data_IF_405168201139
#
_entry.id   IF_405168201139
#
_cell.length_a   1.000
_cell.length_b   1.000
_cell.length_c   1.000
_cell.angle_alpha   90.00
_cell.angle_beta   90.00
_cell.angle_gamma   90.00
#
_symmetry.space_group_name_H-M   'P 1'
#
loop_
_entity.id
_entity.type
_entity.pdbx_description
1 polymer ?
#
# COMPACT_ATOMS: atom_id res chain seq x y z
N UNK A 1 -14.09 51.35 -34.91
CA UNK A 1 -14.03 50.88 -36.38
C UNK A 1 -13.56 49.30 -36.54
N UNK A 2 -14.17 48.52 -36.71
CA UNK A 2 -14.32 47.22 -36.81
C UNK A 2 -15.03 45.97 -37.52
N UNK A 3 -15.50 46.79 -38.76
CA UNK A 3 -16.80 46.35 -39.17
C UNK A 3 -16.06 45.86 -40.52
N UNK A 4 -15.78 44.74 -40.88
CA UNK A 4 -15.41 43.86 -41.81
C UNK A 4 -14.43 43.69 -42.56
N UNK A 5 -13.26 43.28 -41.48
CA UNK A 5 -12.12 42.23 -42.17
C UNK A 5 -12.63 41.08 -42.42
N UNK A 6 -11.62 40.31 -43.75
CA UNK A 6 -12.76 39.26 -44.14
C UNK A 6 -12.00 37.95 -43.27
N UNK A 7 -13.10 37.16 -42.93
CA UNK A 7 -12.77 35.62 -42.65
C UNK A 7 -11.63 34.87 -43.26
N UNK A 8 -10.49 34.30 -42.58
CA UNK A 8 -9.75 33.13 -43.13
C UNK A 8 -9.70 31.89 -42.61
N UNK A 9 -9.79 31.03 -43.28
CA UNK A 9 -9.93 29.90 -42.57
C UNK A 9 -8.50 29.16 -42.46
N UNK A 10 -8.03 28.51 -41.33
CA UNK A 10 -6.73 27.74 -40.97
C UNK A 10 -7.02 26.70 -40.17
N UNK A 11 -6.06 25.67 -40.26
CA UNK A 11 -6.26 24.24 -39.91
C UNK A 11 -4.80 24.07 -39.01
N UNK A 12 -4.70 24.05 -37.70
CA UNK A 12 -3.80 23.70 -37.11
C UNK A 12 -3.61 22.51 -36.29
N UNK A 13 -2.25 21.52 -36.66
CA UNK A 13 -2.29 19.98 -36.14
C UNK A 13 -1.60 20.03 -35.08
N UNK A 14 -2.03 19.47 -33.55
CA UNK A 14 -1.74 19.50 -32.16
C UNK A 14 -0.39 18.06 -32.06
N UNK A 15 0.77 17.84 -31.81
CA UNK A 15 1.49 17.26 -31.16
C UNK A 15 1.17 16.35 -30.10
N UNK A 16 1.33 17.49 -28.75
CA UNK A 16 1.23 17.02 -27.19
C UNK A 16 0.16 17.14 -27.12
N UNK A 17 -0.69 18.52 -27.05
CA UNK A 17 -1.79 18.68 -26.62
C UNK A 17 -2.90 18.14 -27.21
N UNK A 18 -4.25 18.01 -26.17
CA UNK A 18 -5.06 18.01 -26.64
C UNK A 18 -5.88 18.91 -27.74
N UNK A 19 -6.70 18.81 -28.50
CA UNK A 19 -7.29 19.57 -29.50
C UNK A 19 -8.25 19.78 -28.71
N UNK A 20 -9.05 19.45 -27.90
CA UNK A 20 -10.65 19.89 -27.44
C UNK A 20 -10.24 20.58 -25.90
N UNK A 21 -9.48 20.12 -25.37
CA UNK A 21 -8.92 21.56 -24.44
C UNK A 21 -8.23 22.24 -24.81
N UNK A 22 -7.36 22.87 -25.79
CA UNK A 22 -6.54 23.96 -26.41
C UNK A 22 -8.09 25.09 -27.03
N UNK A 23 -9.35 24.26 -27.46
CA UNK A 23 -10.35 24.78 -28.11
C UNK A 23 -10.97 25.46 -26.84
N UNK A 24 -11.08 24.79 -26.06
CA UNK A 24 -11.94 25.87 -25.07
C UNK A 24 -11.05 26.55 -23.90
N UNK A 25 -9.77 26.62 -24.16
CA UNK A 25 -9.12 27.76 -23.80
C UNK A 25 -8.95 28.73 -24.74
N UNK A 26 -8.31 28.50 -25.82
CA UNK A 26 -8.43 29.29 -27.01
C UNK A 26 -10.11 30.69 -27.50
N UNK A 27 -11.26 29.79 -26.78
CA UNK A 27 -11.77 30.46 -27.56
C UNK A 27 -12.39 32.15 -27.09
N UNK A 28 -11.80 32.44 -25.51
CA UNK A 28 -11.19 33.62 -25.36
C UNK A 28 -10.57 34.63 -26.45
N UNK A 29 -10.12 34.32 -27.16
CA UNK A 29 -9.03 34.56 -28.12
C UNK A 29 -9.38 35.00 -29.51
N UNK A 30 -10.86 34.41 -29.82
CA UNK A 30 -11.63 34.69 -30.80
C UNK A 30 -11.91 36.08 -31.04
N UNK A 31 -12.42 36.73 -32.21
CA UNK A 31 -12.97 37.59 -32.39
C UNK A 31 -14.31 37.43 -32.14
N UNK A 32 -14.98 38.49 -32.35
CA UNK A 32 -16.24 38.83 -32.47
C UNK A 32 -17.13 37.62 -33.80
N UNK A 33 -16.62 37.26 -34.69
CA UNK A 33 -16.96 36.90 -35.64
C UNK A 33 -16.18 35.56 -35.94
N UNK A 34 -15.18 35.01 -34.88
CA UNK A 34 -14.54 34.09 -34.65
C UNK A 34 -15.35 32.67 -34.37
N UNK A 35 -14.92 31.61 -35.04
CA UNK A 35 -15.52 30.23 -34.40
C UNK A 35 -13.76 29.12 -34.67
N UNK A 36 -14.73 28.41 -33.83
CA UNK A 36 -13.17 27.12 -33.30
C UNK A 36 -13.74 26.28 -33.43
N UNK A 37 -12.98 24.80 -34.20
CA UNK A 37 -14.01 23.63 -34.23
C UNK A 37 -12.97 22.58 -33.85
N UNK A 38 -13.28 21.82 -33.65
CA UNK A 38 -11.87 20.53 -33.42
C UNK A 38 -12.31 19.28 -33.97
N UNK A 39 -11.21 18.78 -34.60
CA UNK A 39 -11.28 17.65 -35.54
C UNK A 39 -10.42 16.52 -34.54
N UNK A 40 -11.65 15.68 -33.34
CA UNK A 40 -10.97 14.68 -32.47
C UNK A 40 -10.09 13.51 -33.33
N UNK A 41 -10.40 13.27 -33.99
CA UNK A 41 -9.85 12.21 -35.29
C UNK A 41 -8.23 12.45 -35.50
N UNK A 42 -8.26 13.50 -35.95
CA UNK A 42 -6.29 13.93 -36.35
C UNK A 42 -6.35 14.99 -35.36
N UNK A 43 -6.84 14.97 -34.01
CA UNK A 43 -5.63 16.16 -33.04
C UNK A 43 -5.83 17.28 -34.00
N UNK A 44 -7.01 18.13 -34.55
CA UNK A 44 -6.61 19.47 -35.19
C UNK A 44 -7.62 20.36 -34.70
N UNK A 45 -7.43 21.43 -35.07
CA UNK A 45 -7.35 22.52 -34.64
C UNK A 45 -7.96 23.44 -35.95
N UNK A 46 -9.53 23.46 -36.22
CA UNK A 46 -10.33 24.20 -37.54
C UNK A 46 -10.52 26.00 -37.28
N UNK A 47 -9.61 26.83 -37.25
CA UNK A 47 -9.60 28.17 -36.91
C UNK A 47 -10.24 28.55 -37.87
N UNK A 48 -11.48 29.68 -37.97
CA UNK A 48 -12.01 31.09 -38.71
C UNK A 48 -12.42 32.38 -37.88
N UNK A 49 -11.27 32.74 -38.30
CA UNK A 49 -11.21 34.13 -37.96
C UNK A 49 -10.74 35.31 -38.70
N UNK A 50 -10.50 36.64 -38.51
CA UNK A 50 -9.45 37.54 -39.54
C UNK A 50 -8.08 37.53 -39.15
N UNK A 51 -7.21 37.91 -40.31
CA UNK A 51 -5.57 37.37 -40.18
C UNK A 51 -4.85 38.00 -38.71
N UNK A 52 -5.46 38.95 -38.01
CA UNK A 52 -4.63 39.24 -36.86
C UNK A 52 -5.04 38.12 -35.43
N UNK A 53 -6.14 37.80 -35.30
CA UNK A 53 -6.45 37.18 -34.36
C UNK A 53 -5.70 35.49 -34.06
N UNK A 54 -6.55 35.03 -36.02
CA UNK A 54 -5.43 33.79 -36.11
C UNK A 54 -3.54 33.89 -36.02
N UNK A 55 -3.17 34.68 -36.53
CA UNK A 55 -1.52 35.34 -36.19
C UNK A 55 -1.47 34.67 -34.53
N UNK A 56 -2.15 35.40 -33.89
CA UNK A 56 -2.10 35.60 -32.35
C UNK A 56 -2.39 34.07 -31.97
N UNK A 57 -3.28 34.05 -32.20
CA UNK A 57 -3.96 31.82 -31.90
C UNK A 57 -2.72 31.10 -32.63
N UNK A 58 -1.99 31.53 -33.54
CA UNK A 58 -1.16 30.13 -33.67
C UNK A 58 0.10 30.40 -33.15
N UNK A 59 0.83 31.61 -32.68
CA UNK A 59 1.77 32.03 -31.64
C UNK A 59 1.28 31.06 -30.51
N UNK A 60 -0.10 31.31 -29.82
CA UNK A 60 -0.82 30.85 -28.40
C UNK A 60 -0.46 29.68 -28.80
N UNK A 61 -0.43 28.63 -29.57
CA UNK A 61 -1.23 27.37 -29.35
C UNK A 61 0.06 26.89 -29.87
N UNK A 62 1.54 27.19 -30.59
CA UNK A 62 2.76 26.70 -30.38
C UNK A 62 3.59 26.89 -29.11
N UNK A 63 3.10 27.76 -28.23
CA UNK A 63 3.37 27.73 -27.28
C UNK A 63 2.41 26.90 -25.80
N UNK A 64 2.10 26.74 -26.51
CA UNK A 64 0.93 25.43 -25.19
C UNK A 64 1.18 24.18 -25.69
N UNK A 65 1.75 23.83 -27.10
CA UNK A 65 1.86 22.51 -27.68
C UNK A 65 3.38 21.79 -27.57
N UNK A 66 3.77 21.81 -25.78
CA UNK A 66 4.79 21.12 -25.36
C UNK A 66 5.05 20.50 -25.24
N UNK A 67 6.01 19.57 -25.16
CA UNK A 67 6.41 17.59 -24.69
C UNK A 67 5.59 18.17 -23.01
N UNK A 68 4.85 16.87 -22.44
CA UNK A 68 4.92 17.06 -21.06
C UNK A 68 5.81 16.57 -20.35
N UNK A 69 6.33 16.72 -19.55
CA UNK A 69 7.06 16.18 -18.54
C UNK A 69 6.85 14.91 -18.35
N UNK A 70 7.43 13.94 -18.06
CA UNK A 70 7.31 12.54 -17.43
C UNK A 70 8.27 12.44 -16.07
N UNK A 71 7.64 11.39 -15.05
CA UNK A 71 8.39 11.24 -14.00
C UNK A 71 8.50 9.67 -13.38
N UNK A 72 9.49 9.02 -13.28
CA UNK A 72 9.79 7.81 -12.86
C UNK A 72 9.58 8.20 -11.45
N UNK A 73 8.80 7.35 -10.42
CA UNK A 73 9.21 7.22 -9.23
C UNK A 73 9.22 5.98 -8.95
N UNK A 74 10.10 5.42 -7.99
CA UNK A 74 10.76 4.62 -7.50
C UNK A 74 11.22 4.86 -5.56
N UNK A 75 9.86 3.57 -5.22
CA UNK A 75 9.87 3.90 -3.47
C UNK A 75 10.56 2.33 -2.94
N UNK A 76 11.20 2.78 -1.55
CA UNK A 76 11.37 1.42 -1.10
C UNK A 76 10.48 1.24 0.07
N UNK A 77 10.05 0.36 0.63
CA UNK A 77 9.50 0.17 1.92
C UNK A 77 10.00 -1.55 2.24
N UNK A 78 10.65 -1.05 3.74
CA UNK A 78 11.13 -1.89 4.19
C UNK A 78 10.35 -2.01 5.71
N UNK A 79 10.25 -2.64 6.00
CA UNK A 79 9.11 -3.32 7.12
C UNK A 79 9.50 -4.10 8.01
N UNK A 80 10.06 -4.55 9.43
CA UNK A 80 10.90 -5.14 10.10
C UNK A 80 9.64 -5.29 11.37
N UNK A 81 9.60 -6.98 11.36
CA UNK A 81 8.60 -7.40 12.50
C UNK A 81 9.27 -8.29 13.26
N UNK A 82 9.48 -7.75 14.71
CA UNK A 82 10.47 -8.55 15.68
C UNK A 82 9.43 -9.09 16.49
N UNK A 83 8.77 -10.50 16.62
CA UNK A 83 8.57 -10.95 17.72
C UNK A 83 8.76 -12.13 18.83
N UNK A 84 8.74 -11.67 20.05
CA UNK A 84 9.48 -12.72 20.95
C UNK A 84 8.64 -13.29 22.05
N UNK A 85 8.45 -14.55 22.43
CA UNK A 85 7.56 -15.15 23.20
C UNK A 85 8.68 -16.04 23.89
N UNK A 86 8.35 -15.53 25.63
CA UNK A 86 9.39 -16.08 26.81
C UNK A 86 8.94 -16.66 27.77
N UNK A 87 8.59 -18.23 27.82
CA UNK A 87 7.77 -19.01 28.71
C UNK A 87 8.57 -19.64 29.69
N UNK A 88 8.50 -19.49 31.05
CA UNK A 88 9.27 -20.84 31.99
C UNK A 88 8.09 -21.17 32.69
N UNK A 89 8.20 -23.09 32.64
CA UNK A 89 7.15 -23.73 33.63
C UNK A 89 8.05 -24.47 34.53
N UNK A 90 7.00 -25.05 35.52
CA UNK A 90 7.78 -26.17 36.33
C UNK A 90 6.87 -27.32 36.69
N UNK A 91 6.99 -28.17 36.29
CA UNK A 91 6.53 -29.52 37.20
C UNK A 91 6.66 -30.36 38.39
N UNK A 92 6.32 -30.72 39.44
CA UNK A 92 6.94 -31.69 40.38
C UNK A 92 5.66 -32.51 40.38
N UNK A 93 6.01 -33.65 41.01
CA UNK A 93 5.36 -35.11 41.29
C UNK A 93 6.18 -35.57 42.36
N UNK A 94 5.34 -36.00 43.01
CA UNK A 94 6.01 -36.91 44.18
C UNK A 94 5.30 -38.34 43.86
N UNK A 95 6.01 -39.22 43.66
CA UNK A 95 5.85 -40.49 43.47
C UNK A 95 4.82 -41.10 44.50
N UNK A 96 3.84 -42.51 43.54
CA UNK A 96 2.80 -43.21 44.60
C UNK A 96 3.56 -43.78 45.58
N UNK A 97 2.66 -43.76 46.58
CA UNK A 97 3.12 -44.78 47.76
C UNK A 97 3.32 -46.22 47.42
N UNK A 98 4.05 -46.76 47.80
CA UNK A 98 4.60 -48.63 47.40
C UNK A 98 3.12 -49.13 48.34
N UNK A 99 2.75 -48.85 49.24
CA UNK A 99 1.54 -49.53 49.97
C UNK A 99 0.60 -48.44 49.83
N UNK A 100 -0.86 -49.48 49.65
CA UNK A 100 -1.78 -49.11 49.61
C UNK A 100 -2.16 -48.31 50.45
N UNK A 101 -2.77 -46.62 50.62
CA UNK A 101 -2.91 -45.98 51.59
C UNK A 101 -4.59 -46.21 52.69
N UNK A 102 -5.36 -45.73 53.53
CA UNK A 102 -6.13 -45.97 53.96
C UNK A 102 -6.90 -44.74 53.70
N UNK A 103 -8.12 -45.05 53.67
CA UNK A 103 -8.89 -43.83 53.19
C UNK A 103 -8.92 -42.85 53.81
N UNK A 104 -8.69 -41.73 52.84
CA UNK A 104 -8.51 -39.95 53.53
C UNK A 104 -6.77 -39.86 53.43
N UNK A 105 -5.78 -40.85 53.18
CA UNK A 105 -4.13 -40.36 52.94
C UNK A 105 -4.08 -39.67 51.80
N UNK A 106 -3.23 -39.11 51.58
CA UNK A 106 -2.58 -38.57 50.32
C UNK A 106 -1.58 -39.52 49.56
N UNK A 107 -2.01 -40.07 48.25
CA UNK A 107 -1.43 -40.78 47.58
C UNK A 107 -0.42 -40.25 46.83
N UNK A 108 -0.94 -39.12 46.49
CA UNK A 108 -0.43 -38.74 44.98
C UNK A 108 -0.20 -36.96 45.62
N UNK A 109 0.97 -36.34 45.16
CA UNK A 109 1.28 -35.01 44.96
C UNK A 109 1.47 -34.17 43.84
N UNK A 110 0.93 -33.95 42.73
CA UNK A 110 1.65 -33.36 41.88
C UNK A 110 0.91 -31.83 41.28
N UNK A 111 2.04 -31.12 40.78
CA UNK A 111 1.53 -30.26 40.36
C UNK A 111 2.11 -29.76 38.97
N UNK A 112 1.57 -29.23 37.64
CA UNK A 112 1.69 -29.17 36.63
C UNK A 112 1.56 -27.79 36.02
N UNK A 113 2.38 -27.02 35.86
CA UNK A 113 2.67 -25.47 35.60
C UNK A 113 3.48 -25.70 34.68
N UNK A 114 3.92 -26.83 33.73
CA UNK A 114 5.09 -26.65 32.60
C UNK A 114 5.09 -26.36 31.32
N UNK A 115 5.16 -25.81 30.56
CA UNK A 115 5.44 -25.00 28.98
C UNK A 115 4.59 -25.94 28.40
N UNK A 116 3.35 -25.81 27.53
CA UNK A 116 3.06 -26.94 26.94
C UNK A 116 3.60 -27.10 25.65
N UNK A 117 3.95 -26.06 25.25
CA UNK A 117 4.76 -26.09 23.87
C UNK A 117 6.32 -25.78 24.38
N UNK A 118 7.00 -26.25 25.20
CA UNK A 118 8.63 -26.05 25.58
C UNK A 118 9.35 -26.62 24.67
N UNK A 119 10.22 -25.89 24.47
CA UNK A 119 11.34 -26.55 23.43
C UNK A 119 12.19 -26.98 23.54
N UNK A 120 12.57 -26.86 25.39
CA UNK A 120 13.11 -27.47 26.11
C UNK A 120 12.68 -28.00 27.78
N UNK A 121 13.15 -29.11 27.76
CA UNK A 121 13.02 -29.66 29.35
C UNK A 121 13.70 -30.21 30.11
N UNK A 122 14.24 -30.47 31.37
CA UNK A 122 15.01 -30.61 32.02
C UNK A 122 14.74 -31.18 33.55
N UNK A 123 14.38 -32.70 33.65
CA UNK A 123 13.78 -33.22 34.75
C UNK A 123 15.19 -33.43 35.62
N UNK A 124 15.08 -33.10 36.94
CA UNK A 124 15.95 -33.45 38.13
C UNK A 124 14.72 -34.50 39.00
N UNK A 125 15.72 -35.33 39.84
CA UNK A 125 15.44 -36.35 41.13
C UNK A 125 15.92 -35.57 41.93
N UNK A 126 14.96 -35.03 43.07
CA UNK A 126 15.57 -33.81 43.89
C UNK A 126 15.65 -34.49 45.01
N UNK A 127 15.20 -35.63 45.56
CA UNK A 127 15.19 -36.52 46.63
C UNK A 127 14.11 -37.35 46.96
N UNK A 128 14.56 -37.98 48.38
CA UNK A 128 13.32 -39.13 48.15
C UNK A 128 12.68 -38.77 49.67
N UNK A 129 11.00 -38.39 49.32
CA UNK A 129 10.11 -38.41 51.02
C UNK A 129 9.43 -38.99 51.69
N UNK A 130 9.80 -39.81 52.22
CA UNK A 130 9.11 -40.72 53.25
C UNK A 130 8.92 -42.44 52.53
N UNK A 131 10.26 -42.41 51.52
CA UNK A 131 10.69 -43.11 50.34
C UNK A 131 10.16 -43.14 49.14
N UNK A 132 9.13 -41.75 48.50
CA UNK A 132 8.62 -41.75 47.49
C UNK A 132 9.84 -40.88 47.12
N UNK A 133 9.77 -40.69 45.84
CA UNK A 133 10.60 -39.97 44.86
C UNK A 133 10.19 -38.84 44.56
N UNK A 134 11.03 -37.65 44.73
CA UNK A 134 10.29 -36.29 44.64
C UNK A 134 10.84 -35.94 42.87
N UNK A 135 10.34 -35.68 41.96
CA UNK A 135 10.83 -35.35 40.55
C UNK A 135 10.25 -34.27 40.63
N UNK A 136 11.28 -33.41 40.14
CA UNK A 136 11.03 -31.67 39.22
C UNK A 136 11.72 -31.26 37.91
N UNK A 137 10.57 -30.92 37.06
CA UNK A 137 10.95 -31.08 35.93
C UNK A 137 10.41 -29.19 35.72
N UNK A 138 11.94 -28.95 34.85
CA UNK A 138 11.72 -27.59 34.58
C UNK A 138 11.50 -27.28 32.84
N UNK A 139 10.66 -26.48 32.43
CA UNK A 139 10.53 -26.27 31.11
C UNK A 139 10.24 -25.10 30.39
N UNK A 140 10.95 -24.61 29.40
CA UNK A 140 11.05 -23.38 28.78
C UNK A 140 10.79 -23.22 27.09
N UNK A 141 10.38 -22.40 26.77
CA UNK A 141 10.38 -21.58 25.58
C UNK A 141 10.66 -20.64 25.76
N UNK A 142 11.97 -20.43 24.41
CA UNK A 142 12.22 -18.92 23.52
C UNK A 142 11.61 -19.03 22.48
N UNK A 143 11.12 -18.16 21.86
CA UNK A 143 10.76 -17.97 20.52
C UNK A 143 10.60 -17.00 20.25
N UNK A 144 11.99 -16.54 18.94
CA UNK A 144 11.99 -15.35 18.50
C UNK A 144 11.84 -15.38 16.66
N UNK A 145 10.63 -14.59 16.66
CA UNK A 145 10.45 -14.31 14.91
C UNK A 145 10.98 -13.03 14.49
N UNK A 146 11.71 -13.00 13.26
CA UNK A 146 12.44 -11.64 12.38
C UNK A 146 11.44 -11.72 11.07
N UNK A 147 10.90 -10.77 10.69
CA UNK A 147 10.51 -11.04 9.50
C UNK A 147 10.91 -9.27 8.88
N UNK A 148 11.22 -9.75 7.82
CA UNK A 148 11.95 -8.30 6.96
C UNK A 148 10.92 -8.67 5.80
N UNK A 149 10.04 -7.56 5.25
CA UNK A 149 9.77 -7.15 4.33
C UNK A 149 10.31 -6.02 3.50
N UNK A 150 11.06 -6.51 1.98
CA UNK A 150 11.27 -5.43 1.22
C UNK A 150 11.32 -5.49 -0.02
N UNK A 151 10.49 -3.78 -0.45
CA UNK A 151 9.12 -3.66 -1.15
C UNK A 151 10.03 -2.71 -2.00
N UNK A 152 9.78 -2.81 -3.87
CA UNK A 152 10.63 -1.82 -4.26
C UNK A 152 9.29 -1.40 -5.78
N UNK A 153 8.65 -0.85 -5.25
CA UNK A 153 7.65 -0.51 -6.64
C UNK A 153 8.15 0.85 -7.58
N UNK A 154 7.78 0.42 -8.70
CA UNK A 154 8.25 1.32 -9.78
C UNK A 154 7.19 1.99 -10.81
N UNK A 155 7.13 3.25 -10.92
CA UNK A 155 6.15 3.90 -11.99
C UNK A 155 6.10 5.27 -12.16
N UNK A 156 5.94 5.17 -13.50
CA UNK A 156 6.06 6.01 -14.60
C UNK A 156 4.76 7.13 -14.45
N UNK A 157 4.76 8.59 -14.16
CA UNK A 157 3.32 9.26 -14.46
C UNK A 157 3.86 10.61 -15.13
N UNK A 158 3.40 11.32 -16.15
CA UNK A 158 3.14 12.58 -16.74
C UNK A 158 2.53 13.61 -15.39
N UNK A 159 3.02 14.56 -15.91
CA UNK A 159 2.38 15.73 -15.18
C UNK A 159 1.66 15.99 -14.69
N UNK A 160 0.51 16.39 -13.75
CA UNK A 160 -0.36 16.08 -13.52
C UNK A 160 -1.52 14.97 -13.41
N UNK A 161 -1.00 13.85 -14.22
CA UNK A 161 -1.73 12.53 -14.30
C UNK A 161 -1.65 11.73 -13.27
N UNK A 162 -2.52 11.41 -12.51
CA UNK A 162 -2.63 10.31 -11.30
C UNK A 162 -2.02 9.19 -11.57
N UNK A 163 -1.09 8.21 -11.93
CA UNK A 163 -0.92 6.88 -11.86
C UNK A 163 -0.77 5.93 -10.57
N UNK A 164 -1.23 4.59 -10.70
CA UNK A 164 -1.34 3.38 -9.26
C UNK A 164 -0.52 2.15 -9.68
N UNK A 165 0.17 1.74 -9.32
CA UNK A 165 0.75 0.57 -9.16
C UNK A 165 -0.26 -0.65 -7.58
N UNK A 166 -0.57 -1.83 -8.22
CA UNK A 166 -1.21 -2.62 -6.99
C UNK A 166 -0.75 -3.81 -7.79
N UNK A 167 -0.35 -4.84 -6.21
CA UNK A 167 0.39 -5.98 -6.22
C UNK A 167 -0.32 -6.53 -5.40
N UNK A 168 -1.04 -8.28 -5.57
CA UNK A 168 -0.90 -8.62 -4.25
C UNK A 168 -2.26 -9.73 -4.69
N UNK A 169 -3.05 -10.24 -3.60
CA UNK A 169 -3.81 -10.92 -4.31
C UNK A 169 -5.56 -10.66 -3.71
N UNK A 170 -6.58 -11.00 -3.78
CA UNK A 170 -8.04 -10.72 -2.96
C UNK A 170 -8.47 -12.02 -2.04
N UNK A 171 -8.92 -11.60 -0.90
CA UNK A 171 -9.23 -12.65 -0.08
C UNK A 171 -10.78 -12.41 0.01
N UNK A 172 -11.12 -13.47 -0.12
CA UNK A 172 -12.81 -13.72 -0.24
C UNK A 172 -13.55 -13.94 1.55
N UNK A 173 -14.22 -13.14 1.43
CA UNK A 173 -15.01 -13.27 3.09
C UNK A 173 -16.29 -13.02 2.82
N UNK A 174 -16.93 -14.39 3.51
CA UNK A 174 -18.15 -14.65 3.40
C UNK A 174 -19.14 -13.47 4.60
N UNK A 175 -20.09 -12.61 3.85
CA UNK A 175 -20.74 -11.98 4.47
C UNK A 175 -22.28 -11.94 4.81
N UNK A 176 -22.84 -12.17 6.04
CA UNK A 176 -24.58 -12.12 5.92
C UNK A 176 -24.91 -11.07 5.91
N UNK A 177 -25.55 -11.20 4.23
CA UNK A 177 -26.46 -10.04 3.78
C UNK A 177 -27.64 -10.06 4.08
N UNK A 178 -28.54 -9.65 5.84
CA UNK A 178 -29.31 -9.22 5.95
C UNK A 178 -30.81 -10.17 6.48
N UNK A 179 -31.93 -9.69 6.36
CA UNK A 179 -32.85 -10.60 6.97
C UNK A 179 -33.38 -12.04 6.89
N UNK A 180 -32.69 -12.69 5.42
CA UNK A 180 -33.17 -13.73 4.35
C UNK A 180 -31.68 -14.87 4.56
N UNK A 181 -31.04 -14.40 5.65
CA UNK A 181 -29.88 -15.72 5.64
C UNK A 181 -29.25 -15.99 4.26
N UNK A 182 -29.04 -15.15 3.45
CA UNK A 182 -28.23 -15.72 2.23
C UNK A 182 -26.86 -15.23 2.31
N UNK A 183 -25.89 -15.77 2.51
CA UNK A 183 -24.58 -15.56 2.58
C UNK A 183 -23.78 -15.30 1.11
N UNK A 184 -23.53 -14.01 0.91
CA UNK A 184 -22.42 -13.21 -0.18
C UNK A 184 -21.11 -13.29 0.36
N UNK A 185 -20.55 -13.41 -1.02
CA UNK A 185 -19.06 -13.58 -1.19
C UNK A 185 -18.35 -11.85 -1.65
N UNK A 186 -17.97 -11.45 -0.54
CA UNK A 186 -16.97 -10.13 -0.61
C UNK A 186 -15.57 -10.29 -0.72
N UNK A 187 -15.36 -9.91 -1.54
CA UNK A 187 -13.17 -9.50 -1.91
C UNK A 187 -12.92 -8.69 -1.29
N UNK A 188 -11.67 -8.82 -0.27
CA UNK A 188 -10.60 -7.74 0.34
C UNK A 188 -9.51 -8.14 -0.40
N UNK A 189 -9.04 -6.56 -0.79
CA UNK A 189 -7.71 -6.29 -1.55
C UNK A 189 -6.52 -6.14 -0.50
N UNK A 190 -5.94 -7.39 -0.44
CA UNK A 190 -4.66 -7.81 0.38
C UNK A 190 -3.47 -7.76 -0.34
N UNK A 191 -3.20 -6.04 -0.87
CA UNK A 191 -1.99 -5.64 -1.81
C UNK A 191 -1.24 -4.77 -1.36
N UNK A 192 0.19 -4.77 -1.93
CA UNK A 192 0.52 -3.63 -1.66
C UNK A 192 0.51 -2.74 -3.25
N UNK A 193 0.04 -1.51 -2.83
CA UNK A 193 -0.30 -0.29 -3.66
C UNK A 193 0.83 0.97 -3.69
N UNK A 194 0.84 1.68 -4.60
CA UNK A 194 1.71 2.95 -5.13
C UNK A 194 0.43 4.00 -6.03
N UNK A 195 -0.20 4.99 -5.60
CA UNK A 195 -0.53 6.03 -6.03
C UNK A 195 0.14 7.28 -5.74
N UNK A 196 0.17 8.01 -7.39
CA UNK A 196 1.23 9.23 -7.09
C UNK A 196 0.26 10.03 -8.18
N UNK A 197 0.26 11.26 -8.25
CA UNK A 197 -0.02 12.44 -9.03
C UNK A 197 1.45 13.29 -8.59
N UNK A 198 2.16 13.32 -9.77
CA UNK A 198 3.46 14.18 -9.90
C UNK A 198 3.33 15.78 -10.22
N UNK A 199 3.56 17.09 -10.14
CA UNK A 199 3.35 17.61 -10.32
C UNK A 199 5.08 18.19 -10.29
N UNK A 200 5.23 18.73 -11.47
CA UNK A 200 6.74 19.55 -12.15
C UNK A 200 6.48 20.92 -12.22
N UNK A 201 7.42 21.72 -11.26
CA UNK A 201 7.48 22.86 -11.09
C UNK A 201 8.62 23.31 -11.41
N UNK A 202 8.91 24.69 -11.49
CA UNK A 202 10.00 25.37 -12.20
C UNK A 202 11.33 25.33 -11.12
N UNK A 203 12.24 24.98 -12.11
CA UNK A 203 13.83 25.05 -11.72
C UNK A 203 13.54 23.76 -11.13
N UNK A 204 13.20 22.56 -11.74
CA UNK A 204 13.25 21.40 -11.78
C UNK A 204 13.27 20.71 -10.13
N UNK A 205 12.20 21.03 -9.37
CA UNK A 205 11.20 20.49 -8.71
C UNK A 205 10.20 19.38 -8.86
N UNK A 206 9.92 18.82 -7.93
CA UNK A 206 8.41 17.79 -8.35
C UNK A 206 8.23 17.75 -6.85
N UNK A 207 7.07 18.49 -6.94
CA UNK A 207 5.78 18.22 -5.80
C UNK A 207 5.26 16.69 -6.07
N UNK A 208 5.18 15.83 -4.93
CA UNK A 208 4.37 14.44 -5.27
C UNK A 208 3.51 14.35 -4.25
N UNK A 209 2.29 14.20 -4.53
CA UNK A 209 1.30 13.62 -3.73
C UNK A 209 1.45 11.80 -3.72
N UNK A 210 1.92 11.54 -2.76
CA UNK A 210 1.68 10.07 -2.62
C UNK A 210 0.52 8.89 -1.74
N UNK A 211 0.13 8.35 -2.05
CA UNK A 211 -0.73 7.52 -1.58
C UNK A 211 0.26 5.88 -1.26
N UNK A 212 0.90 5.34 -0.80
CA UNK A 212 1.25 3.89 -0.43
C UNK A 212 0.75 3.14 0.97
N UNK A 213 -0.08 2.12 -0.32
CA UNK A 213 -0.55 1.17 0.80
C UNK A 213 0.42 -0.12 0.89
N UNK A 214 -0.21 -0.75 2.01
CA UNK A 214 1.08 -1.82 2.17
C UNK A 214 -0.53 -2.88 2.93
N UNK A 215 -1.18 -3.30 2.35
CA UNK A 215 -1.76 -4.74 2.85
C UNK A 215 -1.22 -5.90 2.63
N UNK A 216 -1.17 -6.48 4.08
CA UNK A 216 -0.66 -8.22 3.89
C UNK A 216 -1.85 -8.81 4.84
N UNK A 217 -1.41 -10.14 4.10
CA UNK A 217 -2.84 -11.46 5.01
C UNK A 217 -2.33 -11.60 6.06
N UNK A 218 -2.92 -11.16 7.53
CA UNK A 218 -2.39 -11.27 9.14
C UNK A 218 -2.98 -12.94 9.29
N UNK A 219 -3.11 -12.89 10.67
CA UNK A 219 -3.23 -14.15 11.40
C UNK A 219 -4.56 -14.61 11.09
N UNK A 220 -4.80 -16.39 10.95
CA UNK A 220 -5.94 -16.46 11.33
C UNK A 220 -7.07 -16.50 12.20
N UNK A 221 -7.98 -15.82 12.05
CA UNK A 221 -9.00 -15.81 13.29
C UNK A 221 -9.87 -16.87 13.02
N UNK A 222 -10.63 -17.90 14.36
CA UNK A 222 -11.51 -18.12 14.59
C UNK A 222 -12.89 -17.70 14.80
N UNK A 223 -13.59 -17.73 14.09
CA UNK A 223 -14.73 -17.69 14.39
C UNK A 223 -15.22 -17.96 14.41
N UNK A 224 -17.14 -18.08 14.91
CA UNK A 224 -17.63 -19.34 15.13
C UNK A 224 -18.73 -20.19 14.05
N UNK A 225 -18.42 -19.09 12.66
CA UNK A 225 -18.79 -19.63 11.48
C UNK A 225 -18.01 -20.17 10.63
N UNK A 226 -16.27 -20.37 10.94
CA UNK A 226 -14.43 -20.54 10.37
C UNK A 226 -13.84 -19.60 10.81
N UNK A 227 -12.93 -20.04 9.70
CA UNK A 227 -12.07 -19.18 9.71
C UNK A 227 -11.58 -18.27 9.12
N UNK A 228 -11.56 -16.87 9.67
CA UNK A 228 -11.26 -15.37 8.48
C UNK A 228 -10.28 -15.42 8.53
N UNK A 229 -9.19 -14.61 7.42
CA UNK A 229 -7.92 -13.89 7.38
C UNK A 229 -8.26 -12.80 7.98
N UNK A 230 -7.24 -12.29 8.77
CA UNK A 230 -7.13 -10.51 9.13
C UNK A 230 -6.42 -9.85 8.14
N UNK A 231 -6.25 -8.60 7.94
CA UNK A 231 -5.74 -7.93 6.84
C UNK A 231 -4.63 -7.05 7.94
N UNK A 232 -3.64 -7.31 8.25
CA UNK A 232 -2.50 -6.33 8.52
C UNK A 232 -2.53 -5.15 7.07
N UNK A 233 -2.86 -3.87 7.73
CA UNK A 233 -2.94 -2.77 6.50
C UNK A 233 -1.84 -1.58 7.35
N UNK A 234 -0.70 -1.41 6.41
CA UNK A 234 0.10 0.09 6.56
C UNK A 234 -0.34 0.73 5.29
N UNK A 235 -0.78 2.48 5.49
CA UNK A 235 -0.92 3.53 4.64
C UNK A 235 0.00 4.54 4.90
N UNK A 236 0.23 4.86 3.57
CA UNK A 236 0.50 6.48 3.94
C UNK A 236 0.09 7.38 2.69
N UNK A 237 -0.35 8.39 3.27
CA UNK A 237 -0.87 9.56 2.55
C UNK A 237 -0.19 10.27 2.75
N UNK A 238 0.95 11.47 1.95
CA UNK A 238 1.39 12.61 2.20
C UNK A 238 1.82 13.56 0.81
N UNK A 239 2.65 14.47 0.74
CA UNK A 239 2.68 15.30 -0.03
C UNK A 239 4.26 16.03 0.30
N UNK A 240 5.52 15.71 -0.87
CA UNK A 240 6.46 15.90 -0.05
C UNK A 240 7.03 16.64 -1.68
N UNK A 241 7.59 17.50 -1.63
CA UNK A 241 8.71 18.15 -2.36
C UNK A 241 10.15 18.20 -2.74
N UNK A 242 10.15 17.31 -3.72
CA UNK A 242 11.92 16.96 -4.25
C UNK A 242 12.46 17.30 -5.32
N UNK A 243 13.93 17.58 -5.33
CA UNK A 243 14.69 18.25 -6.58
C UNK A 243 14.67 16.66 -7.63
N UNK A 244 14.64 17.25 -8.66
CA UNK A 244 14.17 16.58 -9.77
C UNK A 244 15.62 15.81 -9.37
N UNK A 245 16.11 14.29 -9.61
CA UNK A 245 17.60 13.67 -9.86
C UNK A 245 17.39 13.89 -11.02
N UNK A 246 18.77 14.01 -11.36
CA UNK A 246 19.08 13.95 -13.14
C UNK A 246 20.55 12.82 -12.53
N UNK A 247 20.44 11.60 -12.69
CA UNK A 247 21.10 10.24 -12.11
C UNK A 247 21.93 10.67 -11.22
N UNK A 248 22.33 10.37 -10.04
CA UNK A 248 23.72 10.30 -9.04
C UNK A 248 23.11 9.10 -8.50
N UNK A 249 23.67 8.10 -8.20
CA UNK A 249 23.10 7.01 -7.10
C UNK A 249 23.33 6.89 -6.04
N UNK A 250 22.28 8.51 -5.64
CA UNK A 250 22.44 8.34 -3.98
C UNK A 250 21.34 9.46 -3.41
N UNK A 251 20.10 8.95 -3.75
CA UNK A 251 19.04 9.45 -3.88
C UNK A 251 17.87 8.45 -3.05
N UNK A 252 18.28 7.95 -1.96
CA UNK A 252 17.52 6.32 -0.92
C UNK A 252 16.72 7.58 -0.38
N UNK A 253 15.61 7.84 -0.21
CA UNK A 253 14.53 8.56 0.54
C UNK A 253 14.19 7.31 1.33
N UNK A 254 14.75 6.91 2.34
CA UNK A 254 14.02 5.86 3.15
C UNK A 254 13.27 6.40 4.18
N UNK A 255 11.34 6.06 3.93
CA UNK A 255 10.81 6.18 4.63
C UNK A 255 11.20 5.07 5.73
N UNK A 256 12.20 5.06 6.72
CA UNK A 256 12.24 3.92 7.81
C UNK A 256 11.18 4.35 8.66
N UNK A 257 10.16 3.47 8.91
CA UNK A 257 9.66 3.63 10.22
C UNK A 257 9.79 2.67 11.45
N UNK A 258 10.47 2.62 12.32
CA UNK A 258 11.06 1.50 13.16
C UNK A 258 9.61 1.12 13.66
#
# INVERSE_FOLDING_TARGET
MQANLPLENRSISLQYADAAELAKAGEKLLSAKGTITVDKRTNRLLLRDNRTALAELEKWVSQMDLPVAQVELAAHIVTINEKSLRELGVKWTLADAQQAGAVGDVTTLSSDLSVAAATSRVGFNIGRINGRLLDLELSALEQKQQLDIIASPRLLASHLQPASIKQGSEIPYQVSSGESGATSVEFKEAVLGMEVTPTVLQKGRIRLKLHISQNVPGQVLQQADGEVLAIDKQEIETQVEVKSGRDSGAGRYFFAKK
#
